data_IF_484441980929
#
_entry.id   IF_484441980929
#
_cell.length_a   1.000
_cell.length_b   1.000
_cell.length_c   1.000
_cell.angle_alpha   90.00
_cell.angle_beta   90.00
_cell.angle_gamma   90.00
#
_symmetry.space_group_name_H-M   'P 1'
#
loop_
_entity.id
_entity.type
_entity.pdbx_description
1 polymer ?
#
# COMPACT_ATOMS: atom_id res chain seq x y z
N UNK A 1 -13.10 4.73 6.59
CA UNK A 1 -13.01 3.59 5.92
C UNK A 1 -12.14 3.38 5.10
N UNK A 2 -10.77 2.85 5.51
CA UNK A 2 -10.15 2.74 4.39
C UNK A 2 -10.22 1.11 3.82
N UNK A 3 -10.65 0.80 2.87
CA UNK A 3 -10.80 -0.48 1.78
C UNK A 3 -9.82 -0.79 0.82
N UNK A 4 -9.50 -1.95 0.51
CA UNK A 4 -8.71 -2.84 -0.58
C UNK A 4 -9.38 -3.65 -1.11
N UNK A 5 -9.33 -2.82 -2.70
CA UNK A 5 -10.93 -3.38 -3.78
C UNK A 5 -10.11 -4.44 -4.22
N UNK A 6 -10.04 -4.96 -5.25
CA UNK A 6 -9.36 -5.78 -6.46
C UNK A 6 -10.85 -5.27 -7.51
N UNK A 7 -10.47 -4.21 -8.38
CA UNK A 7 -11.20 -3.97 -9.89
C UNK A 7 -9.93 -4.59 -11.21
N UNK A 8 -11.20 -5.14 -11.58
CA UNK A 8 -10.37 -5.93 -12.96
C UNK A 8 -11.04 -4.24 -13.82
N UNK A 9 -9.73 -3.86 -14.46
CA UNK A 9 -9.56 -2.81 -15.98
C UNK A 9 -9.09 -3.80 -17.01
N UNK A 10 -9.68 -3.78 -17.64
CA UNK A 10 -9.26 -4.25 -18.95
C UNK A 10 -8.63 -5.66 -18.90
N UNK A 11 -9.62 -6.57 -18.07
CA UNK A 11 -9.02 -7.97 -18.02
C UNK A 11 -7.89 -8.03 -17.07
N UNK A 12 -7.42 -7.22 -16.40
CA UNK A 12 -5.82 -6.59 -15.73
C UNK A 12 -6.45 -6.24 -14.31
N UNK A 13 -5.76 -7.07 -13.35
CA UNK A 13 -6.19 -7.02 -12.10
C UNK A 13 -5.52 -5.25 -11.49
N UNK A 14 -6.23 -4.58 -11.57
CA UNK A 14 -5.82 -3.17 -10.65
C UNK A 14 -6.42 -3.66 -9.08
N UNK A 15 -5.21 -2.80 -8.15
CA UNK A 15 -5.64 -2.72 -6.89
C UNK A 15 -5.86 -1.55 -6.30
N UNK A 16 -6.99 -1.44 -5.79
CA UNK A 16 -7.63 0.29 -5.69
C UNK A 16 -7.50 0.35 -3.90
N UNK A 17 -6.48 1.04 -3.47
CA UNK A 17 -6.69 1.30 -2.09
C UNK A 17 -7.46 2.98 -2.30
N UNK A 18 -8.78 2.33 -1.48
CA UNK A 18 -9.76 3.59 -1.51
C UNK A 18 -9.93 4.22 0.16
N UNK A 19 -9.25 5.17 0.25
CA UNK A 19 -9.49 6.07 1.77
C UNK A 19 -10.56 7.18 1.85
N UNK A 20 -11.83 6.68 2.36
CA UNK A 20 -12.76 7.73 2.49
C UNK A 20 -12.92 8.28 3.77
N UNK A 21 -12.43 9.32 4.47
CA UNK A 21 -12.23 10.22 5.62
C UNK A 21 -13.57 10.49 5.83
N UNK A 22 -14.52 10.74 5.39
CA UNK A 22 -15.58 11.04 5.73
C UNK A 22 -16.78 11.03 4.28
N UNK A 23 -17.94 11.32 4.41
CA UNK A 23 -18.85 11.33 3.33
C UNK A 23 -18.89 12.55 1.87
N UNK A 24 -18.05 13.30 3.11
CA UNK A 24 -17.93 14.89 2.01
C UNK A 24 -16.77 14.36 0.69
N UNK A 25 -17.07 14.48 -0.59
CA UNK A 25 -16.13 14.45 -1.96
C UNK A 25 -14.81 14.87 -1.76
N UNK A 26 -15.09 16.18 -1.70
CA UNK A 26 -14.01 17.18 -1.26
C UNK A 26 -12.99 16.64 -0.23
N UNK A 27 -12.64 15.67 0.76
CA UNK A 27 -11.72 14.87 1.29
C UNK A 27 -11.29 13.54 0.98
N UNK A 28 -11.80 13.29 -0.47
CA UNK A 28 -12.02 11.63 -0.38
C UNK A 28 -10.78 12.00 -1.80
N UNK A 29 -9.91 10.59 -1.95
CA UNK A 29 -8.74 10.32 -2.89
C UNK A 29 -9.04 8.70 -2.80
N UNK A 30 -8.46 8.25 -4.13
CA UNK A 30 -8.45 6.85 -4.39
C UNK A 30 -7.06 6.97 -4.88
N UNK A 31 -6.31 5.77 -4.53
CA UNK A 31 -5.12 5.68 -4.86
C UNK A 31 -5.40 4.03 -5.43
N UNK A 32 -4.11 3.94 -6.40
CA UNK A 32 -4.81 2.47 -6.98
C UNK A 32 -3.30 2.08 -7.88
N UNK A 33 -3.14 1.40 -8.10
CA UNK A 33 -1.73 0.12 -8.74
C UNK A 33 -1.88 -0.31 -9.44
N UNK A 34 -1.26 0.00 -11.01
CA UNK A 34 -1.73 -0.70 -11.79
C UNK A 34 0.04 -1.20 -13.05
N UNK A 35 0.15 -1.97 -12.93
CA UNK A 35 1.44 -2.41 -13.11
C UNK A 35 2.51 -2.00 -12.86
N UNK A 36 2.30 -2.19 -11.26
CA UNK A 36 3.83 -1.90 -10.12
C UNK A 36 3.85 -0.34 -10.36
N UNK A 37 2.95 0.84 -10.71
CA UNK A 37 2.97 2.30 -10.88
C UNK A 37 1.82 2.98 -10.00
N UNK A 38 1.53 3.75 -8.90
CA UNK A 38 0.74 4.10 -8.11
C UNK A 38 0.14 5.17 -8.89
N UNK A 39 -1.43 5.41 -9.08
CA UNK A 39 -2.25 6.88 -9.24
C UNK A 39 -2.61 7.03 -8.40
N UNK A 40 -2.65 8.52 -7.87
CA UNK A 40 -3.82 8.81 -6.88
C UNK A 40 -4.52 10.06 -8.26
N UNK A 41 -5.37 10.09 -7.63
CA UNK A 41 -6.74 10.10 -8.30
C UNK A 41 -7.52 11.34 -6.75
N UNK A 42 -7.79 13.09 -6.38
CA UNK A 42 -8.16 13.49 -5.94
C UNK A 42 -9.91 13.72 -6.31
N UNK A 43 -10.90 13.17 -5.31
CA UNK A 43 -12.54 13.60 -5.97
C UNK A 43 -12.90 14.65 -5.66
N UNK A 44 -12.21 16.08 -5.26
CA UNK A 44 -12.34 16.85 -4.95
C UNK A 44 -12.43 18.05 -7.09
N UNK A 45 -11.76 16.74 -7.59
CA UNK A 45 -11.28 17.11 -8.72
C UNK A 45 -12.41 17.37 -9.35
N UNK A 46 -13.68 16.19 -9.29
CA UNK A 46 -14.64 15.69 -10.15
C UNK A 46 -15.61 17.14 -10.08
N UNK A 47 -15.61 17.35 -9.16
CA UNK A 47 -16.86 18.28 -8.94
C UNK A 47 -17.60 19.26 -9.65
N UNK A 48 -16.47 19.89 -10.84
CA UNK A 48 -16.60 20.35 -11.82
C UNK A 48 -16.90 19.91 -12.97
N UNK A 49 -16.87 18.16 -12.90
CA UNK A 49 -17.33 17.62 -14.52
C UNK A 49 -17.85 16.60 -14.37
N UNK A 50 -18.89 15.99 -15.28
CA UNK A 50 -20.27 15.56 -15.47
C UNK A 50 -20.12 14.36 -14.40
N UNK A 51 -18.64 13.61 -14.36
CA UNK A 51 -18.91 12.72 -13.26
C UNK A 51 -19.13 12.77 -11.79
N UNK A 52 -19.30 14.22 -11.64
CA UNK A 52 -20.00 14.27 -10.15
C UNK A 52 -21.36 14.43 -9.88
N UNK A 53 -22.23 14.04 -10.86
CA UNK A 53 -23.30 14.07 -10.90
C UNK A 53 -23.68 12.22 -10.98
N UNK A 54 -23.10 11.44 -11.72
CA UNK A 54 -22.58 10.31 -11.89
C UNK A 54 -22.53 9.79 -10.21
N UNK A 55 -21.15 10.00 -9.62
CA UNK A 55 -20.84 9.80 -8.70
C UNK A 55 -22.22 9.92 -7.38
N UNK A 56 -22.30 11.05 -7.48
CA UNK A 56 -23.60 11.13 -6.27
C UNK A 56 -24.54 10.10 -6.14
N UNK A 57 -25.22 9.92 -7.95
CA UNK A 57 -25.95 9.19 -8.13
C UNK A 57 -26.00 8.04 -7.37
N UNK A 58 -24.84 7.56 -7.36
CA UNK A 58 -24.26 6.09 -7.04
C UNK A 58 -24.34 6.03 -5.82
N UNK A 59 -23.47 7.00 -4.96
CA UNK A 59 -24.17 7.01 -3.48
C UNK A 59 -25.14 7.45 -2.44
N UNK A 60 -25.82 8.03 -3.17
CA UNK A 60 -27.21 8.31 -2.82
C UNK A 60 -28.43 7.15 -3.42
N UNK A 61 -27.64 6.02 -4.04
CA UNK A 61 -28.58 4.85 -4.20
C UNK A 61 -29.32 4.56 -3.36
N UNK A 62 -30.29 3.55 -2.80
CA UNK A 62 -31.48 2.95 -2.15
C UNK A 62 -30.67 1.96 -1.22
N UNK A 63 -31.27 1.22 0.29
CA UNK A 63 -30.42 0.99 0.64
C UNK A 63 -30.21 -0.63 0.45
N UNK A 64 -30.50 -1.21 -0.71
CA UNK A 64 -30.08 -2.63 -1.30
C UNK A 64 -28.59 -2.52 -1.13
N UNK A 65 -27.95 -1.63 -1.59
CA UNK A 65 -26.10 -1.59 -1.27
C UNK A 65 -25.85 -1.37 0.23
N UNK A 66 -24.97 -2.30 0.16
CA UNK A 66 -24.18 -1.43 1.74
C UNK A 66 -23.33 -0.65 1.01
N UNK A 67 -23.23 0.47 2.15
CA UNK A 67 -22.00 1.30 1.80
C UNK A 67 -20.75 1.25 0.83
N UNK A 68 -19.84 -0.16 1.21
CA UNK A 68 -18.96 -0.53 0.27
C UNK A 68 -19.42 -0.80 -0.81
N UNK A 69 -20.53 -1.66 -0.87
CA UNK A 69 -21.20 -1.66 -2.71
C UNK A 69 -20.96 -0.80 -3.50
N UNK A 70 -21.36 0.84 -2.74
CA UNK A 70 -21.60 2.00 -3.80
C UNK A 70 -20.32 2.36 -3.48
N UNK A 71 -19.73 2.64 -2.71
CA UNK A 71 -18.04 3.02 -2.98
C UNK A 71 -17.18 2.23 -3.79
N UNK A 72 -17.14 1.08 -3.69
CA UNK A 72 -17.10 -0.02 -5.03
C UNK A 72 -17.45 0.77 -6.64
N UNK A 73 -18.20 0.11 -6.46
CA UNK A 73 -19.20 0.82 -8.07
C UNK A 73 -18.78 2.54 -8.52
N UNK A 74 -18.10 3.64 -7.13
CA UNK A 74 -18.15 4.58 -7.61
C UNK A 74 -16.39 4.95 -7.89
N UNK A 75 -15.69 4.35 -6.83
CA UNK A 75 -14.53 4.11 -7.51
C UNK A 75 -14.33 3.67 -9.00
N UNK A 76 -14.89 2.39 -8.91
CA UNK A 76 -14.67 1.61 -10.61
C UNK A 76 -15.08 2.56 -11.60
N UNK A 77 -16.30 3.69 -11.46
CA UNK A 77 -16.36 4.51 -12.42
C UNK A 77 -15.29 5.79 -13.01
N UNK A 78 -14.79 6.40 -11.92
CA UNK A 78 -13.49 6.98 -11.45
C UNK A 78 -12.89 6.43 -12.37
N UNK A 79 -12.21 5.14 -11.92
CA UNK A 79 -11.11 4.92 -12.74
C UNK A 79 -11.40 4.16 -13.84
N UNK A 80 -12.39 4.12 -14.68
CA UNK A 80 -12.68 3.45 -15.74
C UNK A 80 -12.28 4.80 -16.82
N UNK A 81 -13.05 5.95 -15.89
CA UNK A 81 -12.97 6.99 -17.18
C UNK A 81 -11.00 7.26 -17.24
N UNK A 82 -10.35 7.24 -16.04
CA UNK A 82 -8.96 7.37 -16.12
C UNK A 82 -7.98 6.48 -16.43
N UNK A 83 -8.24 5.19 -17.16
CA UNK A 83 -8.10 4.14 -17.54
C UNK A 83 -7.10 4.05 -18.83
N UNK A 84 -7.35 5.20 -19.86
CA UNK A 84 -6.78 5.57 -21.76
C UNK A 84 -5.63 6.01 -20.62
N UNK A 85 -5.14 7.55 -19.82
CA UNK A 85 -4.74 8.12 -19.62
C UNK A 85 -3.57 7.33 -19.01
N UNK A 86 -3.70 6.55 -17.63
CA UNK A 86 -3.15 5.29 -17.00
C UNK A 86 -2.67 4.13 -17.87
N UNK A 87 -3.17 3.93 -18.88
CA UNK A 87 -2.80 2.84 -19.94
C UNK A 87 -1.32 3.62 -20.48
N UNK A 88 -1.51 4.75 -20.94
CA UNK A 88 -0.30 5.85 -21.63
C UNK A 88 0.29 5.62 -21.25
N UNK A 89 0.61 6.05 -19.59
CA UNK A 89 2.05 6.18 -18.76
C UNK A 89 2.08 5.00 -18.56
N UNK A 90 1.49 4.19 -18.29
CA UNK A 90 1.98 2.98 -17.56
C UNK A 90 2.05 1.86 -18.82
N UNK A 91 3.46 1.90 -19.96
CA UNK A 91 3.69 1.79 -21.03
C UNK A 91 4.55 0.45 -20.81
N UNK A 92 5.20 0.14 -19.85
CA UNK A 92 6.41 -0.56 -19.54
C UNK A 92 5.93 -2.15 -18.89
N UNK A 93 6.46 -2.85 -18.86
CA UNK A 93 6.79 -4.41 -18.15
C UNK A 93 7.64 -4.17 -16.86
N UNK A 94 6.76 -2.68 -16.25
CA UNK A 94 7.46 -2.97 -14.73
C UNK A 94 6.89 -3.82 -13.69
N UNK A 95 7.45 -4.75 -13.08
CA UNK A 95 7.52 -5.58 -12.18
C UNK A 95 8.03 -5.20 -10.73
N UNK A 96 7.26 -5.32 -9.56
CA UNK A 96 8.34 -5.23 -8.56
C UNK A 96 9.01 -7.29 -8.31
N UNK A 97 10.39 -6.76 -8.51
CA UNK A 97 10.62 -8.12 -8.17
C UNK A 97 12.09 -8.00 -6.70
N UNK A 98 12.02 -6.91 -6.15
CA UNK A 98 12.47 -6.67 -4.87
C UNK A 98 11.91 -5.97 -4.16
N UNK A 99 12.52 -5.18 -2.97
CA UNK A 99 11.90 -4.93 -1.86
C UNK A 99 12.65 -3.25 -2.49
N UNK A 100 13.22 -2.91 -2.91
CA UNK A 100 13.68 -1.89 -3.31
C UNK A 100 12.54 -1.34 -4.80
N UNK A 101 12.15 -2.31 -5.18
CA UNK A 101 11.10 -1.86 -6.36
C UNK A 101 9.80 -1.17 -5.69
N UNK A 102 9.41 -1.94 -4.53
CA UNK A 102 8.57 -1.62 -3.93
C UNK A 102 8.57 -0.43 -3.61
N UNK A 103 9.82 0.07 -2.73
CA UNK A 103 10.53 1.51 -2.32
C UNK A 103 10.29 2.33 -3.20
N UNK A 104 10.88 2.05 -4.50
CA UNK A 104 10.94 3.17 -5.30
C UNK A 104 9.94 3.17 -6.60
N UNK A 105 8.57 2.66 -6.09
CA UNK A 105 7.39 2.78 -6.78
C UNK A 105 7.69 3.93 -7.80
N UNK A 106 7.05 4.33 -9.42
CA UNK A 106 6.58 5.31 -9.99
C UNK A 106 5.64 5.51 -9.54
N UNK A 107 5.39 7.06 -8.98
CA UNK A 107 4.19 7.99 -8.89
C UNK A 107 3.25 8.96 -9.64
N UNK A 108 1.99 8.90 -9.58
CA UNK A 108 1.33 9.52 -10.68
C UNK A 108 -0.05 10.48 -9.91
N UNK A 109 0.67 11.93 -10.12
CA UNK A 109 -1.50 12.41 -9.71
C UNK A 109 -2.28 12.46 -10.89
N UNK A 110 -3.22 12.06 -11.07
CA UNK A 110 -4.56 11.96 -12.08
C UNK A 110 -5.49 13.09 -11.77
N UNK A 111 -5.37 14.66 -12.64
CA UNK A 111 -6.41 15.36 -12.28
C UNK A 111 -7.33 15.45 -13.02
N UNK A 112 -8.58 15.50 -12.98
CA UNK A 112 -9.86 15.18 -13.51
C UNK A 112 -10.40 16.72 -13.76
N UNK A 113 -10.31 17.19 -14.73
CA UNK A 113 -10.97 18.43 -15.41
C UNK A 113 -12.10 18.46 -16.32
N UNK A 114 -13.09 19.23 -15.61
CA UNK A 114 -14.39 20.04 -16.82
C UNK A 114 -14.23 20.63 -17.73
N UNK A 115 -14.17 19.89 -19.40
CA UNK A 115 -13.89 21.48 -19.97
C UNK A 115 -15.04 20.55 -21.38
N UNK A 116 -16.21 21.40 -22.05
CA UNK A 116 -17.07 21.80 -22.73
C UNK A 116 -18.13 20.69 -22.58
N UNK A 117 -18.21 19.94 -21.05
CA UNK A 117 -19.20 18.95 -20.86
C UNK A 117 -18.15 17.51 -21.15
N UNK A 118 -17.34 17.13 -20.91
CA UNK A 118 -16.06 16.45 -21.17
C UNK A 118 -15.33 16.29 -20.17
N UNK A 119 -14.99 14.66 -19.44
CA UNK A 119 -13.78 14.99 -18.41
C UNK A 119 -12.43 15.22 -18.98
N UNK A 120 -11.54 15.89 -19.07
CA UNK A 120 -10.44 15.75 -19.30
C UNK A 120 -9.02 15.39 -18.62
N UNK A 121 -8.11 14.86 -18.56
CA UNK A 121 -7.21 14.13 -17.43
C UNK A 121 -6.28 14.53 -17.97
N UNK A 122 -5.49 15.49 -16.74
CA UNK A 122 -4.12 16.01 -16.66
C UNK A 122 -3.50 15.02 -15.74
N UNK A 123 -2.28 14.69 -15.77
CA UNK A 123 -1.35 13.81 -15.08
C UNK A 123 0.13 14.67 -14.83
N UNK A 124 0.92 14.56 -13.58
CA UNK A 124 1.68 14.66 -13.10
C UNK A 124 2.71 13.75 -12.38
N UNK A 125 4.05 13.69 -13.05
CA UNK A 125 4.60 12.52 -12.25
C UNK A 125 5.12 12.97 -10.71
N UNK A 126 4.82 12.05 -9.23
CA UNK A 126 5.08 12.52 -8.38
C UNK A 126 6.55 11.95 -7.98
N UNK A 127 7.35 11.53 -8.58
CA UNK A 127 8.56 10.79 -8.67
C UNK A 127 8.41 9.44 -8.27
N UNK A 128 9.51 8.95 -7.22
CA UNK A 128 9.24 7.70 -6.82
C UNK A 128 8.73 7.50 -5.40
N UNK A 129 7.82 6.94 -5.03
CA UNK A 129 7.55 6.64 -3.32
C UNK A 129 7.12 5.25 -3.39
N UNK A 130 7.35 4.60 -2.25
CA UNK A 130 7.04 3.35 -1.50
C UNK A 130 5.53 2.85 -1.63
N UNK A 131 5.40 1.42 -2.19
CA UNK A 131 4.45 0.75 -2.71
C UNK A 131 3.22 0.77 -1.20
N UNK A 132 2.39 0.65 -1.18
CA UNK A 132 1.12 -0.11 -0.66
C UNK A 132 1.17 1.00 1.07
N UNK A 133 1.05 0.21 2.25
CA UNK A 133 1.52 0.68 3.09
C UNK A 133 3.09 0.96 3.42
N UNK A 134 3.72 0.24 2.55
CA UNK A 134 5.18 0.31 3.47
C UNK A 134 5.72 2.16 3.84
N UNK A 135 6.00 2.03 5.05
CA UNK A 135 6.50 3.07 5.52
C UNK A 135 8.07 3.16 5.83
N UNK A 136 9.15 3.61 5.24
CA UNK A 136 10.43 3.45 5.95
C UNK A 136 10.34 4.45 7.04
N UNK A 137 11.45 3.76 8.18
CA UNK A 137 11.68 4.40 9.01
C UNK A 137 13.26 4.78 9.03
N UNK A 138 13.74 5.91 9.81
CA UNK A 138 14.87 5.97 9.96
C UNK A 138 15.46 5.21 11.25
N UNK A 139 16.73 4.73 10.81
CA UNK A 139 17.49 3.39 11.80
C UNK A 139 17.91 3.86 12.80
N UNK A 140 18.12 5.44 13.04
CA UNK A 140 18.51 5.86 14.20
C UNK A 140 16.37 5.80 15.40
N UNK A 141 15.41 5.93 14.63
CA UNK A 141 14.10 5.56 15.36
C UNK A 141 14.11 4.15 15.84
N UNK A 142 14.73 3.31 15.31
CA UNK A 142 15.10 1.91 15.52
C UNK A 142 16.13 1.65 16.96
N UNK A 143 16.90 2.60 17.54
CA UNK A 143 17.76 2.85 18.46
C UNK A 143 17.90 1.66 19.21
N UNK A 144 19.40 1.72 19.53
CA UNK A 144 20.01 1.12 20.21
C UNK A 144 20.18 -0.09 20.29
N UNK A 145 19.55 -1.70 19.76
CA UNK A 145 19.15 -2.69 20.20
C UNK A 145 19.14 -3.61 18.95
N UNK A 146 19.17 -3.39 17.76
CA UNK A 146 19.11 -4.22 16.58
C UNK A 146 20.54 -3.89 16.05
N UNK A 147 21.59 -3.26 16.91
CA UNK A 147 22.78 -3.69 16.14
C UNK A 147 23.60 -4.96 16.29
N UNK A 148 22.87 -5.57 16.58
CA UNK A 148 23.33 -7.31 16.14
C UNK A 148 22.54 -7.87 15.50
N UNK A 149 21.38 -7.37 14.69
CA UNK A 149 20.59 -8.12 13.91
C UNK A 149 20.99 -8.47 12.46
N UNK A 150 21.22 -9.07 10.98
CA UNK A 150 21.83 -9.19 9.91
C UNK A 150 20.97 -7.81 9.36
N UNK A 151 21.96 -7.28 8.48
CA UNK A 151 21.03 -6.24 7.74
C UNK A 151 21.39 -6.69 6.61
N UNK A 152 19.95 -6.32 5.59
CA UNK A 152 19.63 -7.21 3.88
C UNK A 152 19.37 -5.55 3.41
N UNK A 153 20.39 -5.45 2.13
CA UNK A 153 20.37 -4.40 1.10
C UNK A 153 18.96 -4.68 0.32
N UNK A 154 17.55 -3.65 0.38
CA UNK A 154 16.45 -3.91 -0.29
C UNK A 154 16.57 -4.71 -1.80
N UNK A 155 17.45 -4.47 -2.18
CA UNK A 155 17.75 -4.99 -3.92
C UNK A 155 17.88 -6.39 -3.72
N UNK A 156 18.50 -7.06 -2.62
CA UNK A 156 18.42 -8.37 -2.32
C UNK A 156 17.45 -9.47 -2.12
N UNK A 157 16.77 -8.40 -1.77
CA UNK A 157 15.33 -9.55 -0.60
C UNK A 157 14.53 -9.16 -2.26
N UNK A 158 13.91 -10.57 -2.45
CA UNK A 158 13.28 -10.43 -3.29
C UNK A 158 11.75 -11.05 -3.18
N UNK A 159 10.78 -10.70 -4.44
CA UNK A 159 9.17 -10.89 -4.18
C UNK A 159 9.17 -12.16 -4.96
N UNK A 160 8.31 -12.68 -4.27
CA UNK A 160 8.03 -14.42 -4.75
C UNK A 160 6.70 -14.65 -5.35
N UNK A 161 5.79 -13.76 -4.43
CA UNK A 161 4.00 -13.93 -5.23
C UNK A 161 3.94 -12.83 -5.77
N UNK A 162 4.38 -12.39 -7.21
CA UNK A 162 3.82 -11.70 -8.12
C UNK A 162 2.77 -11.78 -8.87
N UNK A 163 2.18 -12.74 -8.61
CA UNK A 163 0.83 -13.66 -9.08
C UNK A 163 -0.38 -13.00 -8.46
N UNK A 164 -0.34 -12.87 -7.45
CA UNK A 164 -1.41 -11.73 -6.63
C UNK A 164 -0.80 -10.24 -6.59
N UNK A 165 -1.80 -9.18 -7.04
CA UNK A 165 -1.27 -7.54 -6.43
C UNK A 165 -1.89 -7.26 -5.69
N UNK A 166 -1.14 -7.04 -4.71
CA UNK A 166 0.68 -6.77 -4.53
C UNK A 166 0.89 -8.34 -3.60
N UNK A 167 1.91 -9.10 -3.87
CA UNK A 167 2.25 -9.92 -3.02
C UNK A 167 2.02 -9.75 -1.61
N UNK A 168 1.49 -10.72 -0.55
CA UNK A 168 0.85 -10.39 0.94
C UNK A 168 2.10 -10.60 1.56
N UNK A 169 2.99 -11.50 0.77
CA UNK A 169 4.61 -11.77 1.54
C UNK A 169 5.62 -11.59 0.64
N UNK A 170 6.53 -10.95 1.10
CA UNK A 170 7.90 -10.54 0.02
C UNK A 170 8.49 -11.97 1.10
N UNK A 171 9.36 -12.84 0.46
CA UNK A 171 10.50 -13.92 0.86
C UNK A 171 12.01 -13.62 0.65
N UNK A 172 12.84 -13.64 1.63
CA UNK A 172 14.38 -13.43 1.58
C UNK A 172 15.02 -14.54 0.34
N UNK A 173 15.06 -14.53 -0.69
CA UNK A 173 15.63 -15.74 -1.53
C UNK A 173 17.18 -15.87 -0.97
N UNK A 174 17.74 -16.09 0.32
CA UNK A 174 19.01 -15.70 1.09
C UNK A 174 19.63 -16.64 0.18
N UNK A 175 18.80 -17.97 0.09
CA UNK A 175 19.16 -19.42 -0.25
C UNK A 175 17.75 -19.99 -0.85
N UNK A 176 18.06 -20.35 -1.90
CA UNK A 176 16.44 -21.50 -2.50
C UNK A 176 15.62 -22.54 -2.04
N UNK A 177 16.17 -22.32 -0.32
CA UNK A 177 15.33 -23.27 0.31
C UNK A 177 15.37 -22.67 1.75
N UNK A 178 15.20 -21.49 2.44
CA UNK A 178 14.60 -20.77 3.11
C UNK A 178 13.61 -20.17 2.41
N UNK A 179 12.52 -19.79 3.30
CA UNK A 179 11.65 -18.92 2.96
C UNK A 179 11.19 -18.15 4.18
N UNK A 180 11.54 -16.97 3.95
CA UNK A 180 11.37 -16.15 5.31
C UNK A 180 10.68 -15.17 5.38
N UNK A 181 9.59 -14.72 6.04
CA UNK A 181 8.80 -13.78 5.80
C UNK A 181 8.70 -11.92 5.86
N UNK A 182 8.79 -11.58 4.41
CA UNK A 182 9.10 -9.82 5.15
C UNK A 182 7.84 -9.01 5.94
N UNK A 183 7.73 -8.21 6.52
CA UNK A 183 6.99 -7.63 7.58
C UNK A 183 7.51 -6.03 7.33
N UNK A 184 6.28 -5.48 6.58
CA UNK A 184 7.19 -4.32 6.62
C UNK A 184 6.25 -2.78 7.47
N UNK A 185 7.01 -1.98 7.84
CA UNK A 185 6.29 -1.39 8.73
C UNK A 185 5.24 -0.39 7.92
N UNK A 186 3.71 -0.55 8.34
CA UNK A 186 2.60 -0.16 7.57
C UNK A 186 2.77 1.52 7.86
N UNK A 187 1.87 2.08 6.83
CA UNK A 187 1.86 3.59 7.60
C UNK A 187 0.31 3.62 7.96
N UNK A 188 1.10 4.67 9.71
CA UNK A 188 -0.03 4.94 10.25
C UNK A 188 -1.61 5.07 9.58
N UNK A 189 -2.53 4.43 10.04
CA UNK A 189 -3.90 4.50 10.34
C UNK A 189 -4.54 5.00 10.98
N UNK A 190 -5.75 6.08 10.97
CA UNK A 190 -6.25 6.66 11.60
C UNK A 190 -7.30 5.94 12.61
N UNK A 191 -7.55 5.34 13.41
CA UNK A 191 -8.82 4.92 13.68
C UNK A 191 -9.83 5.25 13.60
N UNK A 192 -11.18 4.81 13.28
CA UNK A 192 -12.36 5.74 12.62
C UNK A 192 -13.09 6.45 13.96
N UNK A 193 -13.30 5.67 15.01
CA UNK A 193 -13.88 5.96 16.22
C UNK A 193 -13.37 6.72 17.07
N UNK A 194 -11.94 6.41 17.43
CA UNK A 194 -10.92 7.11 18.22
C UNK A 194 -10.16 8.33 17.64
N UNK A 195 -10.35 8.43 16.38
CA UNK A 195 -9.16 9.19 16.13
C UNK A 195 -7.46 9.67 15.96
N UNK A 196 -7.30 8.11 16.78
CA UNK A 196 -6.12 8.19 17.41
C UNK A 196 -5.10 7.41 16.05
N UNK A 197 -3.95 7.65 15.91
CA UNK A 197 -2.52 6.81 15.34
C UNK A 197 -2.95 5.86 15.51
N UNK A 198 -2.82 4.67 14.79
CA UNK A 198 -1.99 3.43 15.21
C UNK A 198 -1.24 2.82 13.98
N UNK A 199 -0.24 2.03 14.04
CA UNK A 199 0.31 1.62 13.28
C UNK A 199 0.49 -0.08 13.45
N UNK A 200 -0.22 -0.87 13.63
CA UNK A 200 0.04 -2.37 14.31
C UNK A 200 0.95 -3.07 14.05
N UNK A 201 1.49 -2.94 12.60
CA UNK A 201 3.19 -3.92 12.43
C UNK A 201 4.34 -3.28 13.22
N UNK A 202 4.12 -1.86 13.15
CA UNK A 202 5.25 -1.09 14.15
C UNK A 202 4.93 -1.49 15.71
N UNK A 203 3.83 -1.08 15.93
CA UNK A 203 4.01 -1.32 17.15
C UNK A 203 3.71 -3.06 17.45
N UNK A 204 3.81 -4.18 16.57
CA UNK A 204 3.99 -5.45 16.67
C UNK A 204 6.09 -5.60 16.56
N UNK A 205 6.77 -4.97 15.74
CA UNK A 205 7.88 -4.99 15.46
C UNK A 205 8.43 -4.50 16.97
N UNK A 206 8.42 -3.23 17.59
CA UNK A 206 8.48 -2.38 18.65
C UNK A 206 7.83 -3.44 20.17
N UNK A 207 6.93 -3.87 20.10
CA UNK A 207 7.06 -4.84 20.84
C UNK A 207 8.03 -6.14 21.48
N UNK A 208 8.00 -6.74 19.76
CA UNK A 208 9.31 -7.91 20.33
C UNK A 208 10.79 -7.34 20.56
N UNK A 209 11.08 -6.17 19.89
CA UNK A 209 12.57 -5.34 20.38
C UNK A 209 12.26 -5.52 21.70
N UNK A 210 11.67 -4.80 22.11
CA UNK A 210 11.04 -4.55 23.76
C UNK A 210 11.08 -6.17 24.72
N UNK A 211 10.84 -7.14 24.30
CA UNK A 211 10.71 -8.34 24.74
C UNK A 211 12.05 -8.79 24.85
N UNK A 212 12.85 -8.84 23.13
CA UNK A 212 14.25 -9.18 23.22
C UNK A 212 14.99 -8.90 24.43
N UNK A 213 14.65 -7.36 24.45
CA UNK A 213 16.07 -6.58 25.33
C UNK A 213 15.94 -7.27 27.01
N UNK A 214 14.04 -7.35 27.56
CA UNK A 214 13.65 -7.86 28.84
C UNK A 214 14.09 -9.90 29.02
N UNK A 215 14.22 -10.03 27.80
CA UNK A 215 14.26 -11.37 27.64
C UNK A 215 15.40 -12.19 27.33
N UNK A 216 16.89 -12.43 28.20
CA UNK A 216 17.68 -13.45 27.99
C UNK A 216 17.52 -14.38 28.80
N UNK A 217 16.05 -14.77 29.61
CA UNK A 217 15.30 -16.31 29.93
C UNK A 217 14.53 -16.53 29.14
N UNK A 218 14.87 -17.83 28.38
CA UNK A 218 14.30 -19.10 27.45
C UNK A 218 12.85 -18.52 27.17
N UNK A 219 12.82 -18.96 26.10
CA UNK A 219 11.02 -19.27 25.40
C UNK A 219 10.18 -20.19 25.54
N UNK A 220 9.34 -20.21 26.06
CA UNK A 220 8.19 -20.76 25.81
C UNK A 220 7.59 -20.27 25.29
N UNK A 221 7.36 -21.21 23.84
CA UNK A 221 6.18 -21.37 22.67
C UNK A 221 4.94 -21.15 22.76
N UNK A 222 5.09 -19.92 22.33
CA UNK A 222 2.99 -19.85 22.06
C UNK A 222 2.96 -20.29 20.70
N UNK A 223 2.49 -20.38 19.89
CA UNK A 223 1.50 -20.55 18.16
C UNK A 223 1.67 -19.35 17.29
N UNK A 224 2.27 -18.46 17.95
CA UNK A 224 2.56 -16.98 17.44
C UNK A 224 3.94 -16.57 17.80
N UNK A 225 4.97 -17.59 17.59
CA UNK A 225 6.55 -17.46 17.63
C UNK A 225 7.05 -16.87 16.48
N UNK A 226 7.12 -15.63 16.65
CA UNK A 226 8.02 -15.01 15.26
C UNK A 226 9.01 -14.54 15.34
N UNK A 227 10.23 -15.16 15.03
CA UNK A 227 11.80 -14.75 14.99
C UNK A 227 11.85 -13.45 14.24
N UNK A 228 12.26 -12.38 14.42
CA UNK A 228 12.89 -11.56 14.00
C UNK A 228 14.62 -11.66 13.65
N UNK A 229 14.75 -12.03 12.13
CA UNK A 229 15.96 -12.66 11.55
C UNK A 229 17.16 -11.15 10.94
N UNK A 230 16.57 -10.37 10.54
CA UNK A 230 16.99 -8.89 10.40
C UNK A 230 16.20 -7.91 9.83
N UNK A 231 17.22 -7.08 9.06
CA UNK A 231 16.30 -5.96 8.90
C UNK A 231 17.08 -5.65 7.19
N UNK A 232 15.57 -5.17 6.13
CA UNK A 232 15.83 -5.26 5.23
C UNK A 232 16.06 -3.17 5.31
N UNK A 233 17.26 -2.93 4.32
CA UNK A 233 17.68 -1.50 4.61
C UNK A 233 17.92 -0.69 3.41
N UNK A 234 17.31 0.70 3.26
CA UNK A 234 17.78 1.28 2.18
C UNK A 234 18.41 2.61 2.25
N UNK A 235 19.76 2.96 2.03
CA UNK A 235 20.62 3.28 2.78
C UNK A 235 20.67 3.72 4.04
N UNK A 236 20.15 5.02 4.69
CA UNK A 236 20.26 5.25 6.45
C UNK A 236 18.67 4.69 7.03
N UNK A 237 17.95 4.24 5.78
CA UNK A 237 16.59 4.36 6.44
C UNK A 237 16.03 2.69 6.34
N UNK A 238 15.41 1.88 7.34
CA UNK A 238 14.77 0.52 7.28
C UNK A 238 13.48 0.70 6.67
N UNK A 239 13.19 -0.19 5.65
CA UNK A 239 11.43 -0.74 5.12
C UNK A 239 10.78 -1.78 6.00
N UNK A 240 11.74 -2.67 7.12
CA UNK A 240 10.80 -3.51 7.26
C UNK A 240 11.80 -4.79 8.04
N UNK A 241 11.11 -5.63 8.07
CA UNK A 241 11.94 -6.93 9.38
C UNK A 241 11.63 -7.87 8.49
N UNK A 242 12.47 -9.01 8.51
CA UNK A 242 12.81 -10.21 8.49
C UNK A 242 11.94 -11.22 9.41
N UNK A 243 10.78 -12.04 9.19
CA UNK A 243 9.84 -12.94 10.30
C UNK A 243 9.65 -14.41 10.05
N UNK A 244 10.38 -15.26 10.95
CA UNK A 244 10.10 -16.54 11.12
C UNK A 244 9.94 -17.30 9.72
N UNK A 245 10.42 -18.95 9.65
CA UNK A 245 10.31 -19.30 8.61
C UNK A 245 8.92 -20.59 9.32
N UNK A 246 8.02 -20.80 8.69
CA UNK A 246 7.40 -21.67 8.55
C UNK A 246 7.57 -23.25 8.58
N UNK A 247 7.44 -23.74 9.32
CA UNK A 247 7.92 -25.76 8.73
C UNK A 247 6.58 -25.96 8.81
#
# INVERSE_FOLDING_TARGET
MTGTIIVAADGLPCRVLSGMHNSELSKMSVVLYRQCEQFSINLSDILETPLHEDLQAILRATPERTMFKRWHLACSRVIAECLPTMQTLSKGDSSWKTVHDLLHTKAHALQLTGLAGKVTIASSSLGRVAAYYMQPVSLQDLETTITTLPRYASSDVLLRDQAEAPPKMASLVHRPEDILYFRSFDRDTTDADTGELDNLSRRCVEGWIKAERTTRASPAATDDSFAVLGLVVEGDLAAGVLVSQRF
#
